data_IF_389385804263
#
_entry.id   IF_389385804263
#
_cell.length_a   1.000
_cell.length_b   1.000
_cell.length_c   1.000
_cell.angle_alpha   90.00
_cell.angle_beta   90.00
_cell.angle_gamma   90.00
#
_symmetry.space_group_name_H-M   'P 1'
#
loop_
_entity.id
_entity.type
_entity.pdbx_description
1 polymer ?
#
# COMPACT_ATOMS: atom_id res chain seq x y z
N UNK A 1 31.37 -0.16 -0.46
CA UNK A 1 32.85 -0.58 0.21
C UNK A 1 33.10 -1.75 1.41
N UNK A 2 32.07 -1.62 2.41
CA UNK A 2 32.65 -2.55 3.39
C UNK A 2 31.49 -3.81 2.99
N UNK A 3 30.36 -3.79 1.84
CA UNK A 3 29.71 -4.58 1.98
C UNK A 3 30.49 -5.30 0.88
N UNK A 4 30.98 -4.97 -0.27
CA UNK A 4 31.76 -6.14 -0.78
C UNK A 4 32.73 -7.06 -0.15
N UNK A 5 33.61 -6.44 1.21
CA UNK A 5 34.27 -7.04 1.62
C UNK A 5 33.80 -8.68 2.63
N UNK A 6 32.73 -8.25 2.82
CA UNK A 6 32.09 -9.09 3.41
C UNK A 6 31.09 -9.98 1.99
N UNK A 7 31.27 -9.82 1.02
CA UNK A 7 30.96 -10.44 0.17
C UNK A 7 28.98 -10.51 0.51
N UNK A 8 29.13 -9.45 0.31
CA UNK A 8 27.19 -8.86 0.60
C UNK A 8 26.70 -7.71 -0.05
N UNK A 9 25.23 -8.28 -0.37
CA UNK A 9 25.23 -7.13 -1.46
C UNK A 9 23.73 -6.71 -0.63
N UNK A 10 23.54 -4.90 -1.08
CA UNK A 10 22.38 -4.54 -0.35
C UNK A 10 20.78 -4.76 -1.51
N UNK A 11 19.76 -4.36 -1.46
CA UNK A 11 18.92 -4.38 -2.15
C UNK A 11 19.18 -3.25 -3.43
N UNK A 12 19.80 -2.21 -3.25
CA UNK A 12 20.01 -1.81 -4.73
C UNK A 12 20.99 -2.47 -5.42
N UNK A 13 22.18 -2.93 -4.99
CA UNK A 13 22.79 -3.58 -5.52
C UNK A 13 22.67 -5.07 -5.84
N UNK A 14 21.55 -5.39 -5.60
CA UNK A 14 21.26 -6.52 -5.95
C UNK A 14 20.40 -6.30 -7.70
N UNK A 15 19.70 -4.90 -7.34
CA UNK A 15 19.01 -4.62 -8.74
C UNK A 15 20.34 -4.08 -10.22
N UNK A 16 21.68 -3.35 -9.52
CA UNK A 16 22.06 -2.79 -10.27
C UNK A 16 23.11 -4.20 -11.07
N UNK A 17 23.76 -5.42 -9.98
CA UNK A 17 24.39 -6.61 -10.49
C UNK A 17 23.21 -7.44 -11.45
N UNK A 18 22.20 -7.37 -10.86
CA UNK A 18 21.01 -7.86 -11.84
C UNK A 18 21.22 -7.57 -13.29
N UNK A 19 21.06 -6.09 -13.61
CA UNK A 19 21.02 -5.43 -14.63
C UNK A 19 22.53 -5.42 -15.38
N UNK A 20 23.89 -5.61 -14.42
CA UNK A 20 25.39 -6.09 -15.38
C UNK A 20 25.08 -7.59 -15.72
N UNK A 21 24.56 -7.98 -15.44
CA UNK A 21 24.40 -9.23 -15.59
C UNK A 21 23.41 -10.31 -16.39
N UNK A 22 22.88 -8.82 -16.87
CA UNK A 22 21.77 -9.01 -18.35
C UNK A 22 22.55 -8.28 -19.46
N UNK A 23 23.43 -7.23 -19.29
CA UNK A 23 24.10 -6.58 -20.35
C UNK A 23 25.17 -7.64 -20.76
N UNK A 24 25.46 -9.05 -20.10
CA UNK A 24 26.62 -10.20 -20.41
C UNK A 24 25.92 -11.60 -21.27
N UNK A 25 24.61 -11.28 -20.74
CA UNK A 25 23.72 -12.75 -20.71
C UNK A 25 22.25 -12.10 -21.24
N UNK A 26 21.56 -13.18 -22.92
CA UNK A 26 20.51 -12.52 -23.49
C UNK A 26 19.63 -13.30 -22.53
N UNK A 27 19.13 -12.44 -21.35
CA UNK A 27 18.29 -12.69 -20.50
C UNK A 27 16.93 -12.50 -21.21
N UNK A 28 16.26 -14.04 -21.51
CA UNK A 28 15.10 -14.24 -22.70
C UNK A 28 13.43 -14.08 -21.78
N UNK A 29 12.83 -13.44 -21.63
CA UNK A 29 11.84 -13.75 -20.99
C UNK A 29 10.92 -13.76 -22.26
N UNK A 30 10.62 -14.83 -22.29
CA UNK A 30 9.54 -15.04 -23.64
C UNK A 30 8.22 -13.64 -23.37
N UNK A 31 7.62 -14.01 -22.27
CA UNK A 31 6.70 -13.34 -22.30
C UNK A 31 6.69 -12.26 -20.85
N UNK A 32 6.68 -10.82 -20.24
CA UNK A 32 6.94 -10.75 -19.33
C UNK A 32 5.77 -9.55 -19.19
N UNK A 33 5.14 -9.44 -17.62
CA UNK A 33 4.12 -9.34 -17.11
C UNK A 33 4.61 -8.30 -16.02
N UNK A 34 4.33 -7.07 -15.86
CA UNK A 34 4.92 -5.91 -14.52
C UNK A 34 3.77 -5.22 -13.94
N UNK A 35 3.26 -6.09 -12.54
CA UNK A 35 2.26 -5.09 -12.42
C UNK A 35 2.91 -4.01 -11.00
N UNK A 36 1.67 -2.53 -10.67
CA UNK A 36 2.05 -1.72 -9.93
C UNK A 36 3.59 -0.75 -10.36
N UNK A 37 3.26 -0.80 -11.90
CA UNK A 37 4.35 0.04 -12.52
C UNK A 37 4.63 1.41 -12.29
N UNK A 38 3.61 2.06 -11.53
CA UNK A 38 4.28 3.60 -11.06
C UNK A 38 5.08 2.93 -9.73
N UNK A 39 5.07 2.54 -9.02
CA UNK A 39 6.31 2.14 -8.05
C UNK A 39 7.86 2.16 -8.23
N UNK A 40 8.09 1.75 -9.34
CA UNK A 40 9.68 1.31 -9.85
C UNK A 40 10.41 2.75 -9.55
N UNK A 41 11.79 2.25 -9.62
CA UNK A 41 12.46 3.44 -9.68
C UNK A 41 13.12 3.05 -11.09
N UNK A 42 14.03 4.01 -11.62
CA UNK A 42 14.86 3.99 -12.78
C UNK A 42 15.53 2.83 -13.01
N UNK A 43 16.12 2.09 -11.90
CA UNK A 43 17.11 0.65 -12.26
C UNK A 43 15.94 0.01 -12.92
N UNK A 44 14.89 -0.53 -11.76
CA UNK A 44 13.82 -1.56 -12.22
C UNK A 44 13.73 -1.14 -13.44
N UNK A 45 13.00 0.10 -14.08
CA UNK A 45 12.73 0.44 -15.46
C UNK A 45 13.63 -0.16 -16.49
N UNK A 46 15.10 0.32 -16.13
CA UNK A 46 15.88 -0.82 -16.87
C UNK A 46 15.71 -2.42 -17.13
N UNK A 47 16.28 -2.89 -15.97
CA UNK A 47 15.87 -3.73 -15.86
C UNK A 47 14.67 -4.89 -16.39
N UNK A 48 13.03 -4.01 -16.66
CA UNK A 48 12.30 -4.12 -17.54
C UNK A 48 12.28 -4.27 -18.99
N UNK A 49 13.05 -2.96 -19.14
CA UNK A 49 13.47 -2.75 -20.51
C UNK A 49 14.52 -4.15 -21.12
N UNK A 50 15.39 -3.98 -20.43
CA UNK A 50 16.13 -5.32 -21.08
C UNK A 50 15.97 -6.80 -20.59
N UNK A 51 14.94 -7.00 -19.67
CA UNK A 51 14.23 -8.24 -19.88
C UNK A 51 13.26 -8.46 -20.69
N UNK A 52 12.41 -7.16 -21.46
CA UNK A 52 11.61 -7.55 -22.58
C UNK A 52 11.91 -7.40 -23.76
N UNK A 53 13.16 -7.07 -24.04
CA UNK A 53 13.81 -6.34 -25.30
C UNK A 53 14.57 -8.05 -25.42
N UNK A 54 13.47 -8.52 -27.02
CA UNK A 54 14.38 -9.86 -27.44
C UNK A 54 12.99 -10.92 -26.70
N UNK A 55 12.03 -10.54 -25.86
CA UNK A 55 10.56 -11.38 -25.77
C UNK A 55 9.25 -11.23 -26.47
N UNK A 56 8.65 -11.57 -26.47
CA UNK A 56 7.35 -12.07 -27.53
C UNK A 56 6.27 -10.91 -27.00
N UNK A 57 6.11 -10.81 -25.93
CA UNK A 57 5.16 -9.48 -25.48
C UNK A 57 5.86 -8.93 -23.96
N UNK A 58 5.58 -8.08 -23.52
CA UNK A 58 5.46 -7.19 -22.46
C UNK A 58 3.90 -6.80 -22.57
N UNK A 59 3.53 -6.80 -20.94
CA UNK A 59 2.22 -6.94 -20.10
C UNK A 59 2.56 -5.65 -19.07
N UNK A 60 2.30 -4.52 -18.86
CA UNK A 60 2.42 -3.40 -18.30
C UNK A 60 1.23 -3.39 -17.38
N UNK A 61 1.01 -3.20 -15.96
CA UNK A 61 -0.34 -2.87 -15.42
C UNK A 61 -0.12 -1.89 -14.09
N UNK A 62 -0.34 -0.43 -14.17
CA UNK A 62 -0.13 0.46 -13.22
C UNK A 62 -1.03 1.79 -13.57
N UNK A 63 -0.80 2.24 -12.17
CA UNK A 63 -2.22 3.53 -12.26
C UNK A 63 -0.72 4.79 -11.82
N UNK A 64 -0.72 5.96 -12.66
CA UNK A 64 0.08 6.69 -12.74
C UNK A 64 -0.51 7.54 -11.20
N UNK A 65 -1.70 8.12 -10.70
CA UNK A 65 -2.15 8.64 -10.05
C UNK A 65 -2.12 7.94 -8.67
N UNK A 66 -1.53 6.86 -8.32
CA UNK A 66 -1.65 6.10 -7.43
C UNK A 66 0.27 6.05 -6.87
N UNK A 67 0.92 6.82 -7.41
CA UNK A 67 2.37 6.77 -7.07
C UNK A 67 3.02 7.86 -6.30
N UNK A 68 2.72 6.99 -5.31
CA UNK A 68 3.20 7.34 -3.81
C UNK A 68 4.36 7.59 -3.13
N UNK A 69 5.24 6.41 -4.37
CA UNK A 69 6.86 6.22 -3.58
C UNK A 69 7.77 7.05 -3.83
N UNK A 70 7.60 8.12 -4.67
CA UNK A 70 8.48 9.40 -4.97
C UNK A 70 9.73 9.70 -3.83
N UNK A 71 9.56 9.07 -2.87
CA UNK A 71 10.64 8.99 -1.75
C UNK A 71 11.86 7.65 -1.93
N UNK A 72 11.11 7.05 -2.78
CA UNK A 72 12.13 5.29 -3.42
C UNK A 72 12.63 5.93 -4.46
N UNK A 73 12.54 7.18 -5.36
CA UNK A 73 12.48 7.43 -6.55
C UNK A 73 11.94 6.88 -7.85
N UNK A 74 10.49 6.14 -7.36
CA UNK A 74 8.95 5.96 -8.10
C UNK A 74 8.72 7.27 -8.81
N UNK A 75 8.57 7.23 -10.09
CA UNK A 75 7.54 8.41 -10.76
C UNK A 75 6.98 8.10 -11.41
N UNK A 76 5.42 9.03 -11.76
CA UNK A 76 4.74 9.04 -12.50
C UNK A 76 5.49 8.68 -14.31
N UNK A 77 6.40 9.56 -14.23
CA UNK A 77 7.12 9.36 -15.83
C UNK A 77 7.36 8.34 -16.41
N UNK A 78 7.74 7.08 -15.55
CA UNK A 78 7.65 5.92 -15.33
C UNK A 78 6.72 5.69 -16.74
N UNK A 79 5.84 5.61 -16.97
CA UNK A 79 4.86 5.53 -18.39
C UNK A 79 5.12 6.36 -19.24
N UNK A 80 5.85 7.29 -19.78
CA UNK A 80 6.19 7.67 -20.39
C UNK A 80 7.30 7.74 -21.37
N UNK A 81 7.98 7.28 -20.45
CA UNK A 81 9.90 6.84 -20.22
C UNK A 81 9.62 5.13 -21.38
N UNK A 82 8.06 4.66 -20.67
CA UNK A 82 7.93 3.36 -21.49
C UNK A 82 7.32 3.04 -22.64
N UNK A 83 6.91 4.19 -23.54
CA UNK A 83 6.11 4.50 -24.47
C UNK A 83 7.35 5.03 -25.25
N UNK A 84 8.34 5.56 -24.99
CA UNK A 84 8.99 6.26 -25.56
C UNK A 84 10.36 4.72 -26.07
N UNK A 85 10.47 3.65 -25.19
CA UNK A 85 10.94 2.79 -25.21
C UNK A 85 10.61 1.92 -25.90
N UNK A 86 9.13 1.27 -25.67
CA UNK A 86 8.51 0.82 -26.61
C UNK A 86 7.35 1.74 -27.69
N UNK A 87 7.54 1.88 -28.77
CA UNK A 87 6.83 2.87 -29.48
C UNK A 87 5.66 2.58 -30.28
N UNK A 88 5.21 1.14 -30.15
CA UNK A 88 4.60 0.29 -30.49
C UNK A 88 3.58 -0.20 -29.23
N UNK A 89 3.82 0.15 -28.17
CA UNK A 89 2.84 -0.36 -27.23
C UNK A 89 1.56 0.65 -27.13
N UNK A 90 0.68 -0.46 -26.97
CA UNK A 90 -0.93 -0.09 -27.03
C UNK A 90 -1.38 0.45 -25.32
N UNK A 91 -2.18 1.95 -25.48
CA UNK A 91 -2.58 2.03 -23.93
C UNK A 91 -4.31 1.60 -23.88
N UNK A 92 -4.20 0.60 -23.00
CA UNK A 92 -5.66 0.49 -22.72
C UNK A 92 -5.77 0.82 -21.15
N UNK A 93 -6.99 2.22 -20.87
CA UNK A 93 -8.01 2.55 -19.90
C UNK A 93 -8.69 1.58 -19.16
N UNK A 94 -8.70 1.29 -18.03
CA UNK A 94 -9.43 0.44 -17.27
C UNK A 94 -10.74 1.16 -16.32
N UNK A 95 -11.63 1.88 -17.06
CA UNK A 95 -12.86 2.80 -16.61
C UNK A 95 -13.55 2.58 -15.70
N UNK A 96 -13.88 1.13 -16.07
CA UNK A 96 -14.75 0.43 -14.72
C UNK A 96 -14.37 0.18 -13.65
N UNK A 97 -15.13 0.68 -12.58
CA UNK A 97 -14.81 0.70 -11.20
C UNK A 97 -15.68 -0.11 -10.44
N UNK A 98 -15.13 -1.71 -9.98
CA UNK A 98 -16.30 -2.82 -9.06
C UNK A 98 -15.81 -2.35 -7.71
N UNK A 99 -14.73 -2.13 -7.16
CA UNK A 99 -14.29 -1.76 -6.23
C UNK A 99 -15.17 -0.95 -4.86
N UNK A 100 -15.36 0.51 -5.37
CA UNK A 100 -16.11 1.40 -4.62
C UNK A 100 -17.14 1.81 -5.21
N UNK A 101 -17.62 2.74 -4.19
CA UNK A 101 -19.35 2.88 -4.13
C UNK A 101 -19.05 3.98 -4.41
N UNK A 102 -20.15 4.95 -5.75
CA UNK A 102 -20.04 6.14 -6.29
C UNK A 102 -19.82 7.21 -5.50
N UNK A 103 -20.44 7.23 -4.31
CA UNK A 103 -19.80 8.22 -3.32
C UNK A 103 -17.97 8.56 -3.14
N UNK A 104 -17.55 6.95 -2.98
CA UNK A 104 -16.31 7.19 -2.85
C UNK A 104 -15.83 7.49 -4.29
N UNK A 105 -15.89 7.06 -5.38
CA UNK A 105 -15.26 7.37 -6.56
C UNK A 105 -15.61 8.79 -6.90
N UNK A 106 -16.81 9.34 -6.39
CA UNK A 106 -16.72 10.81 -7.02
C UNK A 106 -15.64 11.71 -6.02
N UNK A 107 -15.79 11.61 -4.70
CA UNK A 107 -14.59 11.98 -3.74
C UNK A 107 -12.81 11.97 -4.57
N UNK A 108 -13.05 10.57 -4.32
CA UNK A 108 -11.67 10.09 -4.83
C UNK A 108 -11.42 10.90 -6.29
N UNK A 109 -12.12 11.20 -7.42
CA UNK A 109 -11.78 11.99 -8.62
C UNK A 109 -11.53 13.61 -8.27
N UNK A 110 -12.32 14.02 -7.20
CA UNK A 110 -12.11 15.44 -7.10
C UNK A 110 -11.09 15.54 -6.62
N UNK A 111 -9.96 14.96 -5.34
CA UNK A 111 -8.54 14.70 -4.86
C UNK A 111 -7.81 14.58 -6.25
N UNK A 112 -8.06 13.58 -7.08
CA UNK A 112 -7.17 13.31 -8.30
C UNK A 112 -7.07 14.38 -9.04
N UNK A 113 -8.15 15.17 -9.93
CA UNK A 113 -8.87 16.49 -10.84
C UNK A 113 -7.34 17.51 -10.63
N UNK A 114 -7.31 17.22 -9.53
CA UNK A 114 -6.14 18.81 -9.51
C UNK A 114 -4.51 18.19 -9.63
N UNK A 115 -4.26 16.53 -10.20
CA UNK A 115 -3.22 16.10 -10.27
C UNK A 115 -2.74 16.87 -12.27
N UNK A 116 -1.77 17.16 -12.87
CA UNK A 116 -2.00 17.42 -14.10
C UNK A 116 -2.41 15.92 -15.06
N UNK A 117 -2.66 16.67 -16.11
CA UNK A 117 -2.96 15.37 -17.29
C UNK A 117 -4.35 15.44 -17.45
N UNK A 118 -4.87 14.48 -18.67
CA UNK A 118 -5.99 14.32 -19.17
C UNK A 118 -6.99 14.24 -17.69
N UNK A 119 -8.30 14.60 -17.96
CA UNK A 119 -9.38 14.16 -17.16
C UNK A 119 -9.30 12.77 -16.44
N UNK A 120 -9.38 12.39 -15.76
CA UNK A 120 -10.00 10.82 -15.54
C UNK A 120 -11.42 10.55 -15.52
N UNK A 121 -11.92 9.38 -16.30
CA UNK A 121 -13.02 8.88 -16.05
C UNK A 121 -13.43 7.37 -15.09
N UNK A 122 -13.76 7.41 -14.27
CA UNK A 122 -14.26 5.96 -13.38
C UNK A 122 -15.21 6.16 -13.43
N UNK A 123 -15.63 4.59 -13.72
CA UNK A 123 -17.63 4.73 -13.84
C UNK A 123 -17.76 3.69 -12.92
N UNK A 124 -18.23 3.89 -11.38
CA UNK A 124 -18.68 3.33 -10.12
C UNK A 124 -19.59 2.23 -10.96
N UNK A 125 -19.78 0.58 -10.65
CA UNK A 125 -19.99 -0.43 -11.08
C UNK A 125 -21.18 -1.00 -9.67
N UNK A 126 -20.96 -0.39 -8.45
CA UNK A 126 -21.59 -0.11 -7.33
C UNK A 126 -22.75 0.56 -7.42
N UNK A 127 -23.46 -0.28 -6.61
CA UNK A 127 -24.93 0.50 -5.93
C UNK A 127 -24.50 1.86 -5.21
N UNK A 128 -25.31 2.74 -4.70
CA UNK A 128 -25.21 4.05 -4.16
C UNK A 128 -24.42 3.57 -2.65
N UNK A 129 -24.19 3.72 -1.82
CA UNK A 129 -23.25 3.50 -0.60
C UNK A 129 -23.47 5.07 0.30
N UNK A 130 -22.97 4.77 1.42
CA UNK A 130 -23.30 5.73 2.45
C UNK A 130 -22.05 7.29 2.10
N UNK A 131 -22.58 8.27 2.37
CA UNK A 131 -21.46 9.77 2.22
C UNK A 131 -20.20 9.63 2.76
N UNK A 132 -19.33 9.81 2.11
CA UNK A 132 -17.65 10.22 2.82
C UNK A 132 -18.03 11.06 4.03
N UNK A 133 -17.76 11.32 5.08
CA UNK A 133 -17.66 12.20 6.14
C UNK A 133 -16.39 12.73 6.39
N UNK A 134 -16.63 14.38 6.74
CA UNK A 134 -15.50 14.98 7.27
C UNK A 134 -15.30 14.94 8.42
N UNK A 135 -14.24 14.09 9.26
CA UNK A 135 -14.91 14.68 10.74
C UNK A 135 -13.27 15.79 11.20
N UNK A 136 -13.64 16.71 12.06
CA UNK A 136 -12.55 17.24 12.44
C UNK A 136 -12.65 17.14 14.15
N UNK A 137 -11.46 16.65 14.33
CA UNK A 137 -11.14 16.61 15.86
C UNK A 137 -9.59 17.26 16.35
N UNK A 138 -9.75 18.36 17.84
CA UNK A 138 -9.11 18.69 18.52
C UNK A 138 -8.21 18.20 18.78
N UNK A 139 -7.68 17.17 18.91
CA UNK A 139 -6.83 16.48 19.40
C UNK A 139 -6.46 15.35 18.35
N UNK A 140 -5.14 14.70 18.46
CA UNK A 140 -4.98 13.32 18.12
C UNK A 140 -5.62 12.21 19.05
N UNK A 141 -5.72 12.51 20.19
CA UNK A 141 -6.61 11.59 21.03
C UNK A 141 -8.16 11.94 20.89
N UNK A 142 -8.30 12.50 20.70
CA UNK A 142 -9.86 12.72 20.46
C UNK A 142 -10.76 12.34 19.26
N UNK A 143 -9.27 12.12 17.74
CA UNK A 143 -9.51 11.65 16.94
C UNK A 143 -10.04 9.86 17.19
N UNK A 144 -8.87 9.67 17.84
CA UNK A 144 -8.59 8.20 18.10
C UNK A 144 -9.94 7.70 19.30
N UNK A 145 -10.20 8.43 20.32
CA UNK A 145 -11.80 7.92 20.58
C UNK A 145 -12.73 8.05 19.89
N UNK A 146 -12.59 8.87 18.93
CA UNK A 146 -13.80 9.37 17.54
C UNK A 146 -13.76 8.23 16.79
N UNK A 147 -12.83 7.57 16.59
CA UNK A 147 -12.62 6.22 15.38
C UNK A 147 -13.04 4.98 16.23
N UNK A 148 -12.48 5.08 17.59
CA UNK A 148 -13.05 3.58 18.32
C UNK A 148 -14.21 3.63 18.28
N UNK A 149 -15.21 4.61 18.92
CA UNK A 149 -16.48 4.50 18.78
C UNK A 149 -17.16 4.62 17.68
N UNK A 150 -16.60 4.85 16.34
CA UNK A 150 -17.54 4.52 15.14
C UNK A 150 -17.28 3.29 14.53
N UNK A 151 -15.98 2.46 14.81
CA UNK A 151 -15.82 1.82 14.80
C UNK A 151 -16.96 0.16 15.38
N UNK A 152 -16.68 0.41 16.96
CA UNK A 152 -17.47 0.27 18.09
C UNK A 152 -18.92 0.14 17.23
N UNK A 153 -19.59 1.40 16.97
CA UNK A 153 -20.78 1.12 16.07
C UNK A 153 -20.63 0.22 14.95
N UNK A 154 -20.47 0.35 13.93
CA UNK A 154 -20.03 -0.29 12.82
C UNK A 154 -20.25 -1.75 13.18
N UNK A 155 -19.21 -2.67 13.95
CA UNK A 155 -19.31 -3.32 14.76
C UNK A 155 -20.44 -4.19 15.09
N UNK A 156 -21.69 -3.32 15.12
CA UNK A 156 -22.58 -3.82 16.36
C UNK A 156 -22.72 -3.48 17.58
N UNK A 157 -21.75 -2.42 17.99
CA UNK A 157 -21.89 -2.30 19.84
C UNK A 157 -22.28 -0.95 19.89
N UNK A 158 -23.34 -0.97 21.29
CA UNK A 158 -24.17 -0.11 21.12
C UNK A 158 -23.67 0.78 22.20
N UNK A 159 -23.46 2.06 22.39
CA UNK A 159 -23.41 2.88 23.20
C UNK A 159 -24.53 3.10 24.41
N UNK A 160 -24.41 2.78 25.39
CA UNK A 160 -25.43 3.10 26.33
C UNK A 160 -26.80 3.83 26.06
N UNK A 161 -26.73 5.45 25.57
CA UNK A 161 -27.84 5.80 24.61
C UNK A 161 -28.34 5.30 23.84
N UNK A 162 -27.82 4.28 22.79
CA UNK A 162 -28.30 4.07 21.39
C UNK A 162 -29.27 2.55 21.87
N UNK A 163 -28.74 2.05 23.14
CA UNK A 163 -29.42 0.37 23.90
C UNK A 163 -30.83 1.40 24.04
N UNK A 164 -30.78 2.37 25.05
CA UNK A 164 -32.20 2.88 25.26
C UNK A 164 -32.98 2.93 24.15
N UNK A 165 -32.40 3.75 23.12
CA UNK A 165 -33.52 4.19 21.71
C UNK A 165 -33.99 2.95 21.01
N UNK A 166 -32.97 1.73 21.13
CA UNK A 166 -33.03 0.57 20.05
C UNK A 166 -33.62 -1.06 20.50
N UNK A 167 -34.50 -0.69 21.82
CA UNK A 167 -34.96 -2.11 22.22
C UNK A 167 -35.43 -2.88 21.40
N UNK A 168 -35.31 -3.22 20.10
CA UNK A 168 -35.88 -4.21 19.07
C UNK A 168 -35.32 -4.60 17.73
N UNK A 169 -34.24 -3.60 17.70
CA UNK A 169 -33.08 -3.59 16.43
C UNK A 169 -31.84 -4.03 16.51
N UNK A 170 -31.75 -5.55 16.70
CA UNK A 170 -30.50 -5.46 16.22
C UNK A 170 -30.12 -5.73 15.08
N UNK A 171 -29.22 -4.94 14.88
CA UNK A 171 -28.69 -4.16 13.70
C UNK A 171 -28.01 -5.18 12.33
N UNK A 172 -29.31 -5.57 11.74
CA UNK A 172 -28.71 -6.51 10.29
C UNK A 172 -27.96 -6.31 9.22
N UNK A 173 -26.31 -5.00 9.54
CA UNK A 173 -25.80 -4.48 9.21
C UNK A 173 -24.43 -4.47 9.97
N UNK A 174 -23.90 -5.42 11.19
CA UNK A 174 -23.01 -5.09 11.77
C UNK A 174 -22.10 -5.87 11.08
N UNK A 175 -21.27 -4.71 10.45
CA UNK A 175 -19.32 -5.32 9.85
C UNK A 175 -18.81 -6.29 11.23
N UNK A 176 -18.00 -7.34 10.50
CA UNK A 176 -16.99 -8.00 11.40
C UNK A 176 -15.90 -6.79 10.83
N UNK A 177 -15.16 -7.07 12.37
CA UNK A 177 -13.64 -5.37 12.53
C UNK A 177 -12.72 -6.37 11.33
N UNK A 178 -12.75 -6.92 10.88
CA UNK A 178 -12.05 -7.55 9.96
C UNK A 178 -11.83 -6.64 8.55
N UNK A 179 -13.00 -6.18 8.34
CA UNK A 179 -13.83 -5.60 7.45
C UNK A 179 -13.36 -3.93 7.47
N UNK A 180 -12.64 -3.47 8.69
CA UNK A 180 -12.90 -2.33 8.57
C UNK A 180 -11.07 -1.95 8.95
N UNK A 181 -10.53 -0.55 8.57
CA UNK A 181 -9.57 -0.79 8.51
C UNK A 181 -8.99 1.39 8.48
N UNK A 182 -7.98 1.51 9.57
CA UNK A 182 -7.96 3.08 10.13
C UNK A 182 -6.54 3.20 9.13
N UNK A 183 -6.39 3.99 8.58
CA UNK A 183 -4.59 4.29 7.70
C UNK A 183 -4.44 5.69 8.11
N UNK A 184 -3.44 5.85 8.33
CA UNK A 184 -3.06 6.51 9.26
C UNK A 184 -1.22 7.37 8.26
N UNK A 185 -0.96 8.69 8.58
CA UNK A 185 0.17 8.82 7.59
C UNK A 185 1.41 8.59 8.29
N UNK A 186 1.40 8.35 9.59
CA UNK A 186 2.67 8.48 10.14
C UNK A 186 2.59 7.40 11.26
N UNK A 187 3.75 6.32 11.33
CA UNK A 187 4.01 5.55 12.51
C UNK A 187 3.37 5.80 14.05
N UNK A 188 3.85 7.55 14.45
CA UNK A 188 3.36 8.32 15.82
C UNK A 188 1.99 8.21 15.89
N UNK A 189 1.27 8.26 14.66
CA UNK A 189 -0.37 8.15 14.56
C UNK A 189 -0.96 6.96 14.87
N UNK A 190 -0.40 6.22 14.48
CA UNK A 190 -0.94 4.54 14.44
C UNK A 190 -0.42 4.03 15.53
N UNK A 191 0.43 4.66 16.44
CA UNK A 191 0.49 4.33 17.99
C UNK A 191 -0.53 4.95 18.61
N UNK A 192 -0.93 5.93 18.45
CA UNK A 192 -1.98 7.02 19.21
C UNK A 192 -3.12 6.41 19.08
N UNK A 193 -3.54 6.08 17.41
CA UNK A 193 -5.12 5.01 17.34
C UNK A 193 -5.22 3.45 17.74
N UNK A 194 -3.47 2.46 17.72
CA UNK A 194 -4.02 1.45 18.52
C UNK A 194 -4.06 1.70 20.31
N UNK A 195 -3.34 2.78 20.85
CA UNK A 195 -3.52 2.70 22.11
C UNK A 195 -5.21 3.33 22.39
N UNK A 196 -5.68 3.99 21.70
CA UNK A 196 -7.63 3.96 21.33
C UNK A 196 -8.16 2.80 21.18
N UNK A 197 -8.00 1.96 20.68
CA UNK A 197 -8.62 0.67 19.99
C UNK A 197 -8.35 0.01 20.85
N UNK A 198 -7.29 -0.60 21.55
CA UNK A 198 -7.22 -1.23 22.95
C UNK A 198 -7.51 -0.57 23.88
N UNK A 199 -7.81 0.43 24.59
CA UNK A 199 -8.35 1.10 25.46
C UNK A 199 -10.08 0.64 25.61
N UNK A 200 -10.19 0.44 24.46
CA UNK A 200 -11.72 0.17 24.53
C UNK A 200 -11.97 -1.48 23.63
N UNK A 201 -10.94 -2.27 23.64
CA UNK A 201 -11.02 -3.55 23.76
C UNK A 201 -11.51 -3.97 22.13
N UNK A 202 -11.00 -3.36 21.39
CA UNK A 202 -10.98 -3.19 20.08
C UNK A 202 -10.23 -4.05 19.55
N UNK A 203 -10.15 -5.44 18.88
CA UNK A 203 -9.10 -6.30 18.10
C UNK A 203 -8.49 -5.21 16.94
N UNK A 204 -7.08 -5.03 17.15
CA UNK A 204 -6.94 -4.48 15.81
C UNK A 204 -5.01 -5.11 15.52
N UNK A 205 -4.95 -4.91 14.24
CA UNK A 205 -3.62 -5.54 14.35
C UNK A 205 -2.94 -4.45 13.52
N UNK A 206 -1.72 -3.85 13.72
CA UNK A 206 -0.74 -3.09 13.08
C UNK A 206 0.34 -3.29 12.34
N UNK A 207 -0.38 -2.98 10.87
CA UNK A 207 0.48 -3.96 9.52
C UNK A 207 1.91 -2.86 9.54
N UNK A 208 2.93 -2.91 9.19
CA UNK A 208 3.97 -1.74 8.93
C UNK A 208 5.22 -1.78 9.86
N UNK A 209 5.05 -2.69 10.93
CA UNK A 209 5.58 -2.11 12.19
C UNK A 209 7.04 -3.62 12.38
N UNK A 210 7.85 -3.43 11.01
CA UNK A 210 8.78 -4.30 10.72
C UNK A 210 9.87 -3.88 11.83
N UNK A 211 9.87 -4.19 13.01
CA UNK A 211 10.89 -4.42 13.80
C UNK A 211 11.18 -5.96 14.23
N UNK A 212 10.20 -6.78 13.77
CA UNK A 212 10.09 -8.39 14.44
C UNK A 212 11.78 -8.97 14.79
N UNK A 213 12.80 -8.16 14.35
CA UNK A 213 14.17 -7.97 15.03
C UNK A 213 14.43 -7.73 16.30
N UNK A 214 13.54 -6.78 16.80
CA UNK A 214 13.26 -6.31 18.39
C UNK A 214 12.72 -6.63 19.48
N UNK A 215 12.04 -7.62 19.12
CA UNK A 215 11.62 -8.40 19.53
C UNK A 215 11.90 -9.24 19.94
N UNK A 216 12.31 -9.57 22.31
CA UNK A 216 13.42 -9.84 22.74
C UNK A 216 13.47 -11.63 22.92
N UNK A 217 12.54 -12.55 22.32
CA UNK A 217 12.40 -13.36 21.96
C UNK A 217 13.30 -13.97 20.93
N UNK A 218 12.88 -12.53 19.67
CA UNK A 218 14.40 -13.19 18.47
C UNK A 218 15.64 -12.45 18.84
N UNK A 219 15.55 -10.99 19.88
CA UNK A 219 17.14 -10.98 19.89
C UNK A 219 17.53 -12.00 20.79
N UNK A 220 16.80 -12.33 21.58
CA UNK A 220 17.35 -13.55 22.53
C UNK A 220 18.06 -14.93 21.50
N UNK A 221 17.26 -15.28 20.74
CA UNK A 221 17.17 -16.65 19.19
C UNK A 221 18.84 -15.74 18.75
N UNK A 222 18.61 -14.79 18.11
CA UNK A 222 19.86 -14.14 17.62
C UNK A 222 20.91 -13.96 18.14
N UNK A 223 21.46 -13.65 19.73
CA UNK A 223 22.32 -13.16 20.58
C UNK A 223 23.04 -14.85 20.78
N UNK A 224 21.93 -16.18 20.63
CA UNK A 224 22.28 -17.66 20.76
C UNK A 224 23.42 -17.64 19.55
N UNK A 225 22.33 -17.71 18.64
CA UNK A 225 23.33 -18.10 17.28
C UNK A 225 24.63 -17.61 17.25
N UNK A 226 24.43 -15.84 17.63
CA UNK A 226 26.21 -15.12 17.21
C UNK A 226 26.60 -16.09 18.22
N UNK A 227 26.69 -16.60 19.41
CA UNK A 227 27.31 -17.07 20.68
C UNK A 227 28.05 -18.66 20.08
N UNK A 228 27.25 -19.10 19.47
CA UNK A 228 27.56 -20.34 18.73
C UNK A 228 28.18 -20.35 17.44
N UNK A 229 28.36 -18.79 16.73
CA UNK A 229 29.17 -18.52 16.14
C UNK A 229 30.72 -17.96 16.27
N UNK A 230 30.54 -17.20 17.19
CA UNK A 230 31.74 -16.74 18.09
C UNK A 230 31.94 -16.66 19.24
N UNK A 231 32.09 -17.76 20.68
CA UNK A 231 31.73 -17.81 21.82
C UNK A 231 32.98 -17.03 22.46
N UNK A 232 33.54 -16.06 21.89
CA UNK A 232 34.94 -15.24 22.77
C UNK A 232 34.23 -14.19 23.14
#
# INVERSE_FOLDING_TARGET
AHLKAYNALDFDDLLTEALRLDESRKACFRHLLVDEFQDINAVQRKLVHAWAKGGESLFVIGDPDQSIYGFRGASAACFDALHADFPKLVTLHLSANYRSTPQIVTGALQVISRNPGAPRTLVPMRPDGVAVRLVHADTPLAEGIWIAREIARMAGGLDMLSAHAAAGNRTENARPFSDLAVLCRTHRQLETMEACLRHDDIPCVVSGRGNELADDAVQGAIAFFRFLNDPA
#
